data_IF_110419631667
#
_entry.id   IF_110419631667
#
_cell.length_a   1.000
_cell.length_b   1.000
_cell.length_c   1.000
_cell.angle_alpha   90.00
_cell.angle_beta   90.00
_cell.angle_gamma   90.00
#
_symmetry.space_group_name_H-M   'P 1'
#
loop_
_entity.id
_entity.type
_entity.pdbx_description
1 polymer ?
#
# COMPACT_ATOMS: atom_id res chain seq x y z
N UNK A 1 18.12 0.88 10.13
CA UNK A 1 18.48 2.50 10.76
C UNK A 1 18.37 3.36 9.82
N UNK A 2 17.83 4.87 10.20
CA UNK A 2 17.67 5.83 9.44
C UNK A 2 18.98 7.20 9.67
N UNK A 3 19.42 8.12 9.00
CA UNK A 3 20.60 9.05 9.03
C UNK A 3 19.49 10.06 9.44
N UNK A 4 19.83 11.60 9.99
CA UNK A 4 19.14 12.15 10.44
C UNK A 4 18.67 13.51 8.74
N UNK A 5 19.78 14.02 8.18
CA UNK A 5 19.52 14.93 6.77
C UNK A 5 19.14 14.20 5.78
N UNK A 6 19.09 12.93 5.41
CA UNK A 6 19.14 12.31 4.23
C UNK A 6 17.25 11.71 4.09
N UNK A 7 16.96 11.24 5.70
CA UNK A 7 15.41 11.15 5.79
C UNK A 7 15.11 12.03 5.94
N UNK A 8 15.17 13.08 6.72
CA UNK A 8 14.10 14.05 6.61
C UNK A 8 14.38 14.89 5.50
N UNK A 9 15.20 15.13 4.71
CA UNK A 9 15.11 16.06 3.57
C UNK A 9 13.95 14.85 2.49
N UNK A 10 14.22 13.76 2.61
CA UNK A 10 13.37 12.84 2.04
C UNK A 10 12.10 13.01 2.21
N UNK A 11 11.49 13.05 3.61
CA UNK A 11 10.29 12.68 4.38
C UNK A 11 9.99 14.03 3.85
N UNK A 12 10.28 15.02 3.89
CA UNK A 12 9.75 16.44 3.68
C UNK A 12 9.46 16.67 2.35
N UNK A 13 10.21 16.39 1.57
CA UNK A 13 9.99 16.33 -0.06
C UNK A 13 8.71 15.51 -0.57
N UNK A 14 9.04 14.06 -0.11
CA UNK A 14 7.48 13.24 -0.49
C UNK A 14 6.87 13.63 -0.09
N UNK A 15 6.36 14.19 0.59
CA UNK A 15 5.41 14.85 1.73
C UNK A 15 4.70 15.89 0.88
N UNK A 16 5.38 16.78 0.42
CA UNK A 16 5.22 18.44 -0.22
C UNK A 16 4.83 17.57 -2.08
N UNK A 17 5.58 16.86 -2.39
CA UNK A 17 5.20 16.29 -3.48
C UNK A 17 4.28 15.09 -3.98
N UNK A 18 3.84 14.32 -3.12
CA UNK A 18 2.66 13.39 -2.92
C UNK A 18 1.27 14.02 -2.79
N UNK A 19 1.46 14.83 -1.44
CA UNK A 19 0.37 15.65 -1.14
C UNK A 19 -0.36 17.16 -1.72
N UNK A 20 0.83 17.92 -2.47
CA UNK A 20 0.92 19.03 -2.96
C UNK A 20 0.19 19.62 -1.80
N UNK A 21 1.12 19.82 -0.61
CA UNK A 21 0.56 20.77 1.04
C UNK A 21 0.49 22.02 0.48
N UNK A 22 -0.44 23.10 0.96
CA UNK A 22 -0.36 24.52 1.83
C UNK A 22 -0.97 24.55 2.86
N UNK A 23 -0.40 25.64 3.40
CA UNK A 23 -0.43 26.21 4.60
C UNK A 23 -1.81 26.39 5.07
N UNK A 24 -3.12 25.66 4.27
CA UNK A 24 -4.12 25.71 4.94
C UNK A 24 -4.19 24.14 5.18
N UNK A 25 -3.93 23.63 4.84
CA UNK A 25 -4.22 21.97 5.11
C UNK A 25 -4.13 21.53 6.44
N UNK A 26 -5.03 20.23 6.52
CA UNK A 26 -4.76 19.72 8.04
C UNK A 26 -4.90 18.28 7.46
N UNK A 27 -3.65 17.88 7.68
CA UNK A 27 -3.22 16.20 6.83
C UNK A 27 -3.61 15.37 8.50
N UNK A 28 -4.17 14.12 7.88
CA UNK A 28 -4.40 12.98 8.78
C UNK A 28 -4.08 11.68 8.45
N UNK A 29 -2.89 11.38 8.69
CA UNK A 29 -2.72 9.83 8.62
C UNK A 29 -3.14 9.05 9.87
N UNK A 30 -4.00 8.21 9.48
CA UNK A 30 -4.22 6.97 10.76
C UNK A 30 -3.31 6.17 11.19
N UNK A 31 -2.34 5.81 10.71
CA UNK A 31 -1.17 5.45 11.36
C UNK A 31 -0.73 5.51 12.44
N UNK A 32 -0.76 4.11 13.27
CA UNK A 32 0.30 4.56 14.53
C UNK A 32 1.68 5.07 14.99
N UNK A 33 2.31 5.45 15.50
CA UNK A 33 3.46 5.97 15.53
C UNK A 33 4.84 4.86 15.85
N UNK A 34 4.23 4.02 16.01
CA UNK A 34 5.12 2.99 16.16
C UNK A 34 5.78 2.21 14.61
N UNK A 35 5.08 2.87 13.45
CA UNK A 35 5.07 2.30 12.59
C UNK A 35 6.00 3.38 11.74
N UNK A 36 6.41 2.75 10.47
CA UNK A 36 7.55 4.04 10.10
C UNK A 36 6.15 4.90 9.04
N UNK A 37 5.57 4.85 8.70
CA UNK A 37 3.84 5.67 8.34
C UNK A 37 4.02 6.59 9.24
N UNK A 38 3.55 6.37 10.40
CA UNK A 38 3.49 7.25 11.62
C UNK A 38 5.00 7.84 11.73
N UNK A 39 6.17 7.39 11.99
CA UNK A 39 7.51 8.48 11.94
C UNK A 39 7.39 9.59 11.01
N UNK A 40 7.23 8.77 9.11
CA UNK A 40 7.88 9.90 8.31
C UNK A 40 6.17 10.70 7.78
N UNK A 41 4.74 10.21 8.12
CA UNK A 41 3.81 10.91 7.90
C UNK A 41 2.53 11.50 8.71
N UNK A 42 3.28 10.68 10.27
CA UNK A 42 2.52 11.60 11.51
C UNK A 42 3.50 12.42 11.89
N UNK A 43 4.36 12.42 12.23
CA UNK A 43 5.32 13.31 13.01
C UNK A 43 5.99 13.94 11.71
N UNK A 44 6.98 13.40 11.25
CA UNK A 44 8.69 14.22 10.67
C UNK A 44 7.87 14.94 9.35
N UNK A 45 7.35 14.41 8.37
CA UNK A 45 7.00 14.84 7.17
C UNK A 45 6.30 16.43 7.58
N UNK A 46 4.89 16.21 8.06
CA UNK A 46 3.92 17.31 8.29
C UNK A 46 4.93 18.29 8.60
N UNK A 47 5.15 17.98 9.88
CA UNK A 47 5.91 18.77 11.00
C UNK A 47 6.76 19.69 10.05
N UNK A 48 8.02 19.24 9.05
CA UNK A 48 8.69 20.19 8.19
C UNK A 48 8.48 20.74 7.52
N UNK A 49 7.03 20.86 7.37
CA UNK A 49 6.36 21.70 6.45
C UNK A 49 6.02 22.82 6.97
N UNK A 50 5.84 22.71 8.50
CA UNK A 50 4.70 23.54 9.18
C UNK A 50 2.99 23.05 9.15
N UNK A 51 3.20 21.76 8.72
CA UNK A 51 1.28 21.48 8.03
C UNK A 51 0.60 21.09 9.23
N UNK A 52 -0.79 21.34 9.35
CA UNK A 52 -0.87 21.33 10.91
C UNK A 52 -1.35 19.18 10.78
N UNK A 53 -1.19 18.68 11.68
CA UNK A 53 -1.12 17.02 11.42
C UNK A 53 -2.28 16.75 12.57
N UNK A 54 -3.13 15.72 12.32
CA UNK A 54 -4.13 15.30 13.07
C UNK A 54 -3.75 13.92 13.99
N UNK A 55 -2.93 13.88 14.95
CA UNK A 55 -2.44 12.68 15.95
C UNK A 55 -4.27 12.13 16.99
N UNK A 56 -4.57 10.82 16.55
CA UNK A 56 -5.97 10.03 16.82
C UNK A 56 -5.89 9.35 17.73
N UNK A 57 -5.97 9.42 19.18
CA UNK A 57 -5.92 7.98 19.82
C UNK A 57 -6.98 7.26 20.17
N UNK A 58 -7.08 6.34 19.45
CA UNK A 58 -8.21 5.07 19.13
C UNK A 58 -8.68 4.39 18.05
N UNK A 59 -9.57 3.62 18.40
CA UNK A 59 -10.09 3.18 17.06
C UNK A 59 -11.04 4.02 16.37
N UNK A 60 -10.97 4.28 14.71
CA UNK A 60 -11.47 4.91 13.61
C UNK A 60 -12.69 4.57 13.84
N UNK A 61 -13.07 3.40 14.53
CA UNK A 61 -14.86 2.62 14.65
C UNK A 61 -15.45 2.86 15.96
N UNK A 62 -14.60 3.30 16.91
CA UNK A 62 -15.09 3.49 18.08
C UNK A 62 -15.50 4.98 18.88
N UNK A 63 -16.34 5.07 19.35
CA UNK A 63 -17.54 4.59 19.61
C UNK A 63 -18.43 3.36 18.30
N UNK A 64 -18.41 4.45 17.35
CA UNK A 64 -19.41 4.25 16.57
C UNK A 64 -18.43 3.54 14.97
N UNK A 65 -18.94 3.43 14.13
CA UNK A 65 -18.26 3.27 12.47
C UNK A 65 -18.17 4.93 12.51
N UNK A 66 -19.35 5.92 12.88
CA UNK A 66 -19.02 7.20 12.28
C UNK A 66 -17.96 8.12 12.59
N UNK A 67 -17.02 7.21 13.69
CA UNK A 67 -16.14 8.51 14.22
C UNK A 67 -14.97 9.02 13.45
N UNK A 68 -14.77 8.26 12.30
CA UNK A 68 -13.61 8.94 11.15
C UNK A 68 -13.88 9.75 10.38
N UNK A 69 -15.32 9.88 10.16
CA UNK A 69 -16.50 11.20 9.80
C UNK A 69 -15.98 12.18 10.79
N UNK A 70 -16.64 11.83 12.05
CA UNK A 70 -16.82 13.07 12.94
C UNK A 70 -15.49 13.84 12.95
N UNK A 71 -14.40 13.24 13.06
CA UNK A 71 -12.91 13.27 12.99
C UNK A 71 -12.89 14.76 11.85
N UNK A 72 -13.34 14.31 10.76
CA UNK A 72 -12.87 14.76 9.23
C UNK A 72 -13.46 16.16 9.41
N UNK A 73 -14.95 16.17 9.91
CA UNK A 73 -15.97 17.62 9.71
C UNK A 73 -15.28 18.40 11.13
N UNK A 74 -15.46 17.57 12.32
CA UNK A 74 -14.82 18.36 13.19
C UNK A 74 -13.52 19.33 13.16
N UNK A 75 -12.67 18.92 12.44
CA UNK A 75 -11.07 19.49 12.49
C UNK A 75 -10.89 20.09 11.11
N UNK A 76 -11.55 19.89 9.59
CA UNK A 76 -11.56 20.14 8.70
C UNK A 76 -10.60 19.70 7.71
N UNK A 77 -10.81 18.16 7.87
CA UNK A 77 -9.49 17.55 7.30
C UNK A 77 -9.50 17.53 5.73
N UNK A 78 -8.11 18.40 5.48
CA UNK A 78 -8.20 18.35 3.73
C UNK A 78 -7.59 17.06 3.39
N UNK A 79 -6.90 16.70 3.76
CA UNK A 79 -5.97 15.23 3.27
C UNK A 79 -6.27 13.89 3.98
N UNK A 80 -7.05 13.05 3.57
CA UNK A 80 -7.02 11.52 4.89
C UNK A 80 -5.82 10.55 4.34
N UNK A 81 -5.28 9.74 5.14
CA UNK A 81 -3.83 8.80 5.00
C UNK A 81 -4.12 7.89 5.69
N UNK A 82 -4.86 6.77 5.02
CA UNK A 82 -5.31 5.32 5.76
C UNK A 82 -4.87 4.09 5.11
N UNK A 83 -4.97 2.70 5.67
CA UNK A 83 -4.36 1.45 4.99
C UNK A 83 -5.80 0.91 4.20
N UNK A 84 -5.38 0.60 3.39
CA UNK A 84 -6.64 -0.15 2.43
C UNK A 84 -7.74 -1.14 3.98
N UNK A 85 -6.99 -1.49 4.71
CA UNK A 85 -7.42 -2.71 5.76
C UNK A 85 -8.30 -1.78 6.39
N UNK A 86 -8.49 -0.41 6.89
CA UNK A 86 -9.43 0.37 7.19
C UNK A 86 -10.38 0.96 6.52
N UNK A 87 -9.58 1.10 5.17
CA UNK A 87 -10.83 1.14 3.97
C UNK A 87 -11.90 -0.22 3.75
N UNK A 88 -11.49 -1.12 3.96
CA UNK A 88 -12.43 -2.51 3.55
C UNK A 88 -13.47 -2.22 5.12
N UNK A 89 -12.72 -2.17 6.11
CA UNK A 89 -13.50 -2.07 7.46
C UNK A 89 -14.84 -1.08 7.24
N UNK A 90 -14.50 0.01 7.17
CA UNK A 90 -15.42 1.55 7.03
C UNK A 90 -16.79 0.92 5.67
N UNK A 91 -15.59 0.55 4.48
CA UNK A 91 -16.93 -0.29 3.04
C UNK A 91 -18.10 -1.04 3.79
N UNK A 92 -17.54 -2.38 5.10
CA UNK A 92 -18.65 -3.22 5.28
C UNK A 92 -19.32 -2.51 5.84
N UNK A 93 -19.12 -1.50 7.40
CA UNK A 93 -20.53 -0.57 7.54
C UNK A 93 -21.13 0.11 7.18
N UNK A 94 -21.38 0.33 5.65
CA UNK A 94 -22.25 0.76 4.71
C UNK A 94 -21.86 2.67 4.67
N UNK A 95 -22.35 2.88 3.42
CA UNK A 95 -21.82 4.55 3.00
C UNK A 95 -22.64 5.39 3.67
N UNK A 96 -23.73 5.02 4.83
CA UNK A 96 -24.38 5.95 5.50
C UNK A 96 -24.11 6.87 6.63
N UNK A 97 -23.08 6.12 6.93
CA UNK A 97 -22.33 6.52 7.91
C UNK A 97 -21.43 7.60 7.35
N UNK A 98 -21.12 7.66 6.53
CA UNK A 98 -20.05 9.05 5.18
C UNK A 98 -21.06 9.71 5.18
N UNK A 99 -21.94 9.72 4.43
CA UNK A 99 -22.66 10.55 4.09
C UNK A 99 -23.65 10.93 5.27
N UNK A 100 -23.61 10.75 6.36
CA UNK A 100 -24.16 11.20 7.72
C UNK A 100 -23.06 12.81 8.18
N UNK A 101 -22.07 12.70 7.67
CA UNK A 101 -21.26 13.72 8.36
C UNK A 101 -20.90 14.48 6.66
N UNK A 102 -20.45 16.09 7.01
CA UNK A 102 -19.62 16.76 6.41
C UNK A 102 -18.39 16.90 5.93
N UNK A 103 -17.84 15.96 4.79
CA UNK A 103 -16.52 15.50 4.42
C UNK A 103 -15.81 16.68 3.22
N UNK A 104 -16.58 17.00 3.56
CA UNK A 104 -16.30 18.06 1.99
C UNK A 104 -14.99 18.93 1.59
N UNK A 105 -14.40 18.93 2.85
CA UNK A 105 -12.98 19.43 3.09
C UNK A 105 -12.04 18.58 2.30
N UNK A 106 -12.39 17.50 2.59
CA UNK A 106 -11.39 16.17 1.89
C UNK A 106 -11.01 16.88 0.01
N UNK A 107 -9.73 17.18 -0.30
CA UNK A 107 -9.13 17.39 -1.33
C UNK A 107 -8.10 16.22 -1.81
N UNK A 108 -8.27 15.29 -0.67
CA UNK A 108 -6.98 14.03 -1.77
C UNK A 108 -7.29 13.13 -0.46
N UNK A 109 -6.98 12.09 -0.89
CA UNK A 109 -7.31 10.53 -0.10
C UNK A 109 -6.20 9.67 -0.67
N UNK A 110 -5.17 8.95 0.34
CA UNK A 110 -4.39 8.34 0.57
C UNK A 110 -4.52 6.64 0.81
N UNK A 111 -3.21 5.99 0.34
CA UNK A 111 -3.55 4.42 0.57
C UNK A 111 -1.87 3.70 0.85
N UNK A 112 -1.85 3.55 1.72
CA UNK A 112 -0.26 2.79 1.79
C UNK A 112 -0.34 1.48 2.89
N UNK A 113 0.59 0.30 2.64
CA UNK A 113 1.31 -0.54 3.57
C UNK A 113 0.65 -2.37 2.99
N UNK A 114 -0.37 -1.60 1.98
CA UNK A 114 -0.82 -3.52 0.92
C UNK A 114 -1.59 -2.94 -0.16
N UNK A 115 -1.04 -3.77 -0.90
CA UNK A 115 -2.05 -3.59 -2.09
C UNK A 115 -3.57 -3.15 -1.74
N UNK A 116 -3.78 -1.94 -2.72
CA UNK A 116 -5.54 -1.79 -2.58
C UNK A 116 -5.98 -2.30 -3.91
N UNK A 117 -6.70 -3.08 -3.67
CA UNK A 117 -7.89 -3.85 -4.46
C UNK A 117 -8.48 -2.63 -5.40
N UNK A 118 -9.00 -3.12 -6.77
CA UNK A 118 -9.65 -2.04 -7.39
C UNK A 118 -11.04 -1.40 -6.74
N UNK A 119 -11.53 -2.90 -6.72
CA UNK A 119 -12.94 -2.59 -5.62
C UNK A 119 -12.95 -1.47 -4.75
N UNK A 120 -12.00 -2.01 -3.69
CA UNK A 120 -11.90 -0.79 -2.42
C UNK A 120 -11.54 0.47 -3.16
N UNK A 121 -10.93 0.54 -4.06
CA UNK A 121 -9.94 1.94 -5.00
C UNK A 121 -11.65 2.38 -4.99
N UNK A 122 -12.04 1.81 -5.46
CA UNK A 122 -13.58 2.40 -6.53
C UNK A 122 -14.14 3.17 -5.09
N UNK A 123 -14.82 2.06 -4.14
CA UNK A 123 -15.46 2.65 -3.36
C UNK A 123 -14.78 3.73 -2.61
N UNK A 124 -13.32 3.95 -2.42
CA UNK A 124 -12.94 5.15 -1.77
C UNK A 124 -12.62 6.45 -2.39
N UNK A 125 -12.94 6.11 -3.42
CA UNK A 125 -12.76 7.45 -4.98
C UNK A 125 -14.37 8.01 -4.70
N UNK A 126 -15.03 7.00 -5.07
CA UNK A 126 -16.62 7.30 -5.03
C UNK A 126 -17.23 7.86 -4.29
N UNK A 127 -17.53 7.45 -2.65
CA UNK A 127 -17.98 7.48 -1.49
C UNK A 127 -17.18 8.43 -0.90
N UNK A 128 -15.94 8.35 -0.75
CA UNK A 128 -15.55 8.53 0.60
C UNK A 128 -14.99 10.68 -0.25
N UNK A 129 -14.54 10.05 -1.00
CA UNK A 129 -13.95 11.00 -2.25
C UNK A 129 -14.71 12.31 -3.06
N UNK A 130 -15.92 11.45 -2.87
CA UNK A 130 -17.17 11.88 -3.75
C UNK A 130 -17.04 12.48 -5.18
N UNK A 131 -16.05 11.53 -5.71
CA UNK A 131 -15.79 11.51 -7.45
C UNK A 131 -14.84 12.89 -7.60
N UNK A 132 -14.28 13.64 -6.42
CA UNK A 132 -13.46 14.93 -6.34
C UNK A 132 -12.24 14.22 -6.64
N UNK A 133 -11.50 13.49 -4.88
CA UNK A 133 -10.29 13.53 -4.46
C UNK A 133 -9.59 12.26 -4.80
N UNK A 134 -8.35 12.96 -6.04
CA UNK A 134 -7.60 11.59 -6.33
C UNK A 134 -7.19 10.91 -5.00
N UNK A 135 -7.05 9.66 -5.47
CA UNK A 135 -6.26 8.56 -4.54
C UNK A 135 -4.96 8.31 -4.92
N UNK A 136 -3.96 8.30 -4.10
CA UNK A 136 -2.71 8.53 -4.04
C UNK A 136 -2.47 7.10 -2.99
N UNK A 137 -1.96 5.96 -4.38
CA UNK A 137 -1.70 5.13 -3.67
C UNK A 137 -0.22 4.91 -3.60
N UNK A 138 0.50 4.81 -2.54
CA UNK A 138 1.70 5.16 -2.05
C UNK A 138 2.36 3.82 -1.77
N UNK A 139 3.39 2.66 -2.78
CA UNK A 139 4.15 2.44 -2.28
C UNK A 139 5.71 2.44 -1.68
N UNK A 140 6.42 2.10 -0.72
CA UNK A 140 7.41 1.96 0.13
C UNK A 140 7.14 0.97 0.96
N UNK A 141 8.70 1.32 1.93
CA UNK A 141 8.74 0.14 2.79
C UNK A 141 9.88 1.32 4.30
N UNK A 142 9.43 0.74 5.34
CA UNK A 142 10.62 0.85 7.09
C UNK A 142 11.71 1.20 5.94
N UNK A 143 12.74 0.42 5.40
CA UNK A 143 13.66 0.86 4.55
C UNK A 143 14.29 1.62 4.06
N UNK A 144 12.85 2.56 3.05
CA UNK A 144 13.31 3.24 2.23
C UNK A 144 13.02 4.77 2.51
N UNK A 145 12.00 4.63 4.16
CA UNK A 145 12.11 6.36 4.85
C UNK A 145 10.84 6.91 4.16
N UNK A 146 10.43 6.95 2.83
CA UNK A 146 9.37 7.50 2.62
C UNK A 146 9.39 7.31 1.53
N UNK A 147 7.89 7.98 0.40
CA UNK A 147 7.46 7.35 -0.37
C UNK A 147 8.39 6.87 -1.68
N UNK A 148 8.10 6.10 -2.36
CA UNK A 148 8.70 5.26 -3.64
C UNK A 148 8.39 5.13 -5.32
N UNK A 149 7.12 4.80 -4.52
CA UNK A 149 6.23 4.79 -6.45
C UNK A 149 4.95 5.36 -5.85
N UNK A 150 4.40 6.47 -6.26
CA UNK A 150 3.15 6.98 -5.74
C UNK A 150 2.99 8.23 -7.09
N UNK A 151 1.78 8.17 -7.11
CA UNK A 151 1.38 9.86 -7.94
C UNK A 151 1.57 10.78 -7.42
N UNK A 152 2.32 11.89 -8.01
CA UNK A 152 2.87 12.90 -7.20
C UNK A 152 1.44 13.55 -7.67
N UNK A 153 0.91 14.71 -6.89
CA UNK A 153 -0.05 15.68 -6.48
C UNK A 153 0.80 16.93 -7.55
N UNK A 154 0.64 17.48 -8.39
CA UNK A 154 0.96 18.64 -9.10
C UNK A 154 1.41 18.31 -10.56
N UNK A 155 1.39 16.79 -10.86
CA UNK A 155 1.82 16.56 -12.08
C UNK A 155 0.57 16.33 -13.00
N UNK A 156 -0.42 17.37 -13.20
CA UNK A 156 -1.95 17.13 -13.54
C UNK A 156 -1.79 16.03 -15.12
N UNK A 157 -2.46 15.57 -14.85
CA UNK A 157 -2.61 14.28 -16.45
C UNK A 157 -2.15 12.90 -16.12
N UNK A 158 -1.29 12.35 -14.81
CA UNK A 158 -1.34 10.89 -14.59
C UNK A 158 -2.64 10.54 -14.62
N UNK A 159 -3.38 9.39 -15.56
CA UNK A 159 -4.50 8.72 -15.32
C UNK A 159 -4.16 7.29 -14.22
N UNK A 160 -5.31 7.40 -12.85
CA UNK A 160 -4.51 7.01 -11.69
C UNK A 160 -5.43 5.50 -12.15
N UNK A 161 -4.77 4.40 -12.12
CA UNK A 161 -5.03 3.31 -12.14
C UNK A 161 -5.74 2.54 -11.35
N UNK A 162 -6.62 1.80 -11.10
CA UNK A 162 -7.22 1.41 -9.43
C UNK A 162 -6.02 0.07 -9.35
N UNK A 163 -5.62 0.10 -7.82
CA UNK A 163 -4.99 -0.68 -7.73
C UNK A 163 -3.43 -1.09 -8.31
N UNK A 164 -3.07 0.33 -9.12
CA UNK A 164 -1.16 0.62 -9.34
C UNK A 164 -1.16 2.02 -8.50
N UNK A 165 0.51 1.77 -8.14
CA UNK A 165 1.38 2.69 -6.94
C UNK A 165 1.94 3.95 -8.50
N UNK A 166 1.34 3.65 -9.85
CA UNK A 166 1.67 4.31 -10.74
C UNK A 166 3.38 4.67 -10.97
N UNK A 167 3.96 5.49 -10.88
CA UNK A 167 4.95 5.68 -11.11
C UNK A 167 6.25 5.60 -10.62
N UNK A 168 7.50 5.58 -10.53
CA UNK A 168 8.79 5.87 -9.91
C UNK A 168 8.91 7.46 -9.02
N UNK A 169 8.88 7.70 -8.36
CA UNK A 169 8.97 8.97 -7.34
C UNK A 169 10.29 9.90 -8.37
N UNK A 170 10.41 11.11 -7.74
CA UNK A 170 10.97 11.69 -8.11
C UNK A 170 12.28 11.62 -7.81
N UNK A 171 13.53 11.63 -8.51
CA UNK A 171 14.58 10.91 -8.18
C UNK A 171 14.65 9.61 -8.18
N UNK A 172 14.10 8.34 -8.58
CA UNK A 172 13.69 6.77 -8.32
C UNK A 172 13.85 6.50 -9.58
N UNK A 173 14.92 5.42 -9.81
CA UNK A 173 15.41 4.77 -11.07
C UNK A 173 14.83 3.47 -10.19
N UNK A 174 13.34 3.09 -10.71
CA UNK A 174 13.06 1.70 -10.41
C UNK A 174 12.68 0.89 -11.45
N UNK A 175 12.87 -0.38 -11.37
CA UNK A 175 12.67 -1.00 -12.55
C UNK A 175 12.12 -3.10 -12.11
N UNK A 176 11.63 -3.40 -12.82
CA UNK A 176 11.11 -4.85 -12.87
C UNK A 176 12.27 -6.02 -13.44
N UNK A 177 13.08 -6.64 -12.53
CA UNK A 177 14.12 -7.46 -13.03
C UNK A 177 14.19 -9.12 -13.01
N UNK A 178 14.29 -9.41 -13.54
CA UNK A 178 14.56 -11.28 -13.25
C UNK A 178 15.27 -11.59 -12.17
N UNK A 179 15.72 -12.77 -11.97
CA UNK A 179 16.78 -13.29 -10.65
C UNK A 179 18.45 -12.91 -10.98
N UNK A 180 18.44 -12.49 -12.42
CA UNK A 180 19.89 -12.37 -13.16
C UNK A 180 20.15 -10.91 -13.12
N UNK A 181 19.10 -9.88 -12.49
CA UNK A 181 18.89 -8.44 -13.08
C UNK A 181 18.53 -8.38 -13.73
N UNK A 182 18.27 -8.64 -15.16
CA UNK A 182 17.95 -8.27 -16.06
C UNK A 182 16.36 -7.42 -16.03
N UNK A 183 16.42 -6.94 -17.22
CA UNK A 183 14.89 -5.73 -17.04
C UNK A 183 13.91 -6.31 -18.02
N UNK A 184 12.71 -6.55 -17.57
CA UNK A 184 11.93 -7.30 -17.92
C UNK A 184 10.97 -6.87 -18.90
N UNK A 185 10.40 -7.45 -19.96
CA UNK A 185 9.22 -6.30 -20.62
C UNK A 185 8.38 -6.32 -20.26
N UNK A 186 7.19 -5.50 -20.52
CA UNK A 186 6.20 -5.10 -19.94
C UNK A 186 5.09 -6.46 -20.03
N UNK A 187 4.09 -6.01 -18.25
CA UNK A 187 3.57 -7.34 -17.93
C UNK A 187 3.86 -8.29 -17.61
N UNK A 188 5.26 -8.53 -17.45
CA UNK A 188 6.36 -9.94 -16.84
C UNK A 188 6.61 -9.52 -15.26
N UNK A 189 6.15 -10.31 -14.90
CA UNK A 189 6.11 -10.50 -13.05
C UNK A 189 8.25 -10.52 -12.86
N UNK A 190 8.34 -9.50 -11.97
CA UNK A 190 9.94 -10.01 -11.34
C UNK A 190 10.11 -9.34 -10.62
N UNK A 191 11.12 -9.10 -10.02
CA UNK A 191 11.67 -8.28 -8.66
C UNK A 191 11.74 -6.91 -9.05
N UNK A 192 10.74 -6.42 -8.27
CA UNK A 192 10.82 -4.71 -8.01
C UNK A 192 12.64 -4.38 -7.66
N UNK A 193 13.23 -3.37 -8.18
CA UNK A 193 14.54 -2.96 -7.68
C UNK A 193 14.83 -1.55 -7.79
N UNK A 194 15.53 -1.30 -7.09
CA UNK A 194 15.86 0.64 -6.86
C UNK A 194 17.65 0.67 -7.71
N UNK A 195 17.96 1.33 -8.61
CA UNK A 195 19.02 1.29 -8.93
C UNK A 195 20.50 2.30 -9.13
N UNK A 196 19.47 3.52 -8.05
CA UNK A 196 20.27 4.66 -7.48
C UNK A 196 19.80 4.60 -5.96
N UNK A 197 20.68 5.09 -5.67
CA UNK A 197 20.10 5.45 -4.31
C UNK A 197 19.69 7.03 -4.20
N UNK A 198 18.89 6.64 -2.62
CA UNK A 198 18.27 7.76 -3.05
C UNK A 198 18.46 8.30 -1.18
N UNK A 199 17.71 9.78 -1.15
CA UNK A 199 18.32 10.25 0.44
C UNK A 199 17.91 9.96 1.54
N UNK A 200 16.52 9.06 1.37
CA UNK A 200 16.05 8.48 2.62
C UNK A 200 16.05 7.10 3.03
N UNK A 201 17.06 6.53 1.93
CA UNK A 201 17.16 5.24 2.31
C UNK A 201 17.74 4.82 3.70
N UNK A 202 17.74 3.33 4.40
CA UNK A 202 18.14 2.66 5.28
C UNK A 202 19.78 3.24 5.03
N UNK A 203 20.30 3.67 6.49
CA UNK A 203 21.55 3.76 6.25
C UNK A 203 22.83 1.76 6.66
N UNK A 204 21.98 0.84 7.15
CA UNK A 204 22.27 0.30 8.04
C UNK A 204 21.31 -1.12 9.04
N UNK A 205 20.97 -2.24 9.07
CA UNK A 205 20.81 -2.60 10.24
C UNK A 205 21.53 -2.56 11.20
N UNK A 206 21.23 -1.76 12.89
CA UNK A 206 21.53 -1.95 14.00
C UNK A 206 22.91 -2.80 14.53
N UNK A 207 24.10 -2.96 14.34
CA UNK A 207 24.60 -3.98 14.55
C UNK A 207 24.54 -4.56 14.04
N UNK A 208 24.27 -4.85 12.95
CA UNK A 208 24.19 -6.29 11.88
C UNK A 208 24.20 -5.90 10.40
N UNK A 209 25.61 -5.58 10.07
CA UNK A 209 26.09 -5.10 8.27
C UNK A 209 26.22 -6.52 8.28
N UNK A 210 26.03 -7.60 8.02
CA UNK A 210 25.97 -9.13 7.27
C UNK A 210 24.52 -9.14 6.71
N UNK A 211 23.75 -9.17 7.71
CA UNK A 211 22.14 -8.91 7.22
C UNK A 211 21.89 -7.81 6.18
N UNK A 212 22.69 -6.83 6.52
CA UNK A 212 21.92 -5.78 5.71
C UNK A 212 22.57 -5.46 4.83
N UNK A 213 23.52 -6.20 4.16
CA UNK A 213 24.18 -7.00 2.74
C UNK A 213 23.13 -7.96 2.05
N UNK A 214 23.08 -9.11 2.92
CA UNK A 214 22.17 -10.14 3.01
C UNK A 214 21.09 -10.18 2.11
N UNK A 215 20.39 -9.08 2.82
CA UNK A 215 18.76 -8.88 2.69
C UNK A 215 19.01 -8.23 1.82
N UNK A 216 19.52 -6.53 1.11
CA UNK A 216 19.02 -5.53 0.43
C UNK A 216 20.12 -5.61 -1.16
N UNK A 217 21.45 -6.20 -0.84
CA UNK A 217 22.03 -5.81 -1.57
C UNK A 217 22.67 -6.87 -2.23
N UNK A 218 22.91 -8.31 -2.15
CA UNK A 218 23.04 -9.74 -2.66
C UNK A 218 22.33 -10.54 -3.64
N UNK A 219 21.68 -10.04 -3.55
CA UNK A 219 20.02 -10.85 -4.75
C UNK A 219 20.64 -10.22 -6.19
N UNK A 220 20.20 -8.89 -6.11
CA UNK A 220 20.24 -8.38 -7.26
C UNK A 220 21.73 -7.14 -7.11
N UNK A 221 23.05 -7.62 -7.17
CA UNK A 221 23.96 -7.05 -7.23
C UNK A 221 23.97 -5.47 -8.00
N UNK A 222 24.14 -4.28 -7.44
CA UNK A 222 24.30 -2.96 -7.12
C UNK A 222 22.73 -2.08 -7.15
N UNK A 223 21.94 -3.33 -7.23
CA UNK A 223 20.37 -2.51 -6.63
C UNK A 223 20.39 -2.61 -5.45
N UNK A 224 19.05 -1.83 -5.33
CA UNK A 224 18.60 -2.41 -3.71
C UNK A 224 17.07 -3.05 -4.10
N UNK A 225 17.07 -4.27 -2.98
CA UNK A 225 16.21 -5.15 -3.93
C UNK A 225 14.94 -4.73 -2.04
N UNK A 226 14.08 -5.03 -2.81
CA UNK A 226 12.61 -4.73 -1.51
C UNK A 226 12.41 -5.70 -1.06
N UNK A 227 12.78 -7.13 -1.66
CA UNK A 227 11.50 -8.11 -2.19
C UNK A 227 10.63 -8.16 -2.32
N UNK A 228 9.91 -7.47 -3.43
CA UNK A 228 8.47 -7.45 -3.32
C UNK A 228 8.74 -7.87 -4.91
N UNK A 229 7.29 -8.38 -5.11
CA UNK A 229 7.48 -8.73 -6.92
C UNK A 229 6.32 -8.04 -7.20
N UNK A 230 6.37 -6.99 -8.63
CA UNK A 230 5.97 -6.07 -9.69
C UNK A 230 5.64 -6.77 -10.76
N UNK A 231 4.97 -5.62 -11.34
CA UNK A 231 4.76 -5.69 -12.87
C UNK A 231 5.32 -4.15 -13.57
N UNK A 232 5.26 -4.16 -14.36
CA UNK A 232 5.22 -2.94 -14.98
C UNK A 232 4.71 -3.18 -16.47
N UNK A 233 3.38 -2.14 -16.74
CA UNK A 233 2.40 -2.09 -17.50
C UNK A 233 2.94 -1.63 -18.85
N UNK A 234 2.41 -1.41 -20.13
CA UNK A 234 2.89 -1.18 -21.18
C UNK A 234 2.59 0.76 -21.20
N UNK A 235 2.33 1.23 -20.33
CA UNK A 235 2.12 2.51 -20.05
C UNK A 235 2.98 3.01 -19.04
N UNK A 236 3.79 2.09 -18.30
CA UNK A 236 4.97 1.96 -17.46
C UNK A 236 4.90 1.85 -16.22
N UNK A 237 3.08 1.77 -15.71
CA UNK A 237 2.81 1.63 -14.60
C UNK A 237 3.43 0.58 -13.53
N UNK A 238 3.62 0.74 -12.10
CA UNK A 238 4.48 -0.14 -11.28
C UNK A 238 2.85 -0.52 -10.87
N UNK A 239 2.24 -2.32 -10.85
CA UNK A 239 1.82 -2.88 -9.81
C UNK A 239 2.19 -3.76 -8.98
N UNK A 240 2.31 -3.77 -7.37
CA UNK A 240 3.05 -4.03 -6.63
C UNK A 240 1.97 -5.62 -6.88
N UNK A 241 2.48 -6.64 -6.52
CA UNK A 241 2.15 -8.39 -6.14
C UNK A 241 2.42 -8.60 -4.95
N UNK A 242 2.97 -8.06 -4.38
CA UNK A 242 3.76 -8.47 -3.18
C UNK A 242 4.70 -9.02 -2.78
N UNK A 243 4.90 -9.48 -1.94
CA UNK A 243 6.32 -10.08 -0.92
C UNK A 243 6.75 -11.15 -1.96
N UNK A 244 7.89 -11.16 -2.39
CA UNK A 244 9.04 -11.89 -3.11
C UNK A 244 9.39 -13.29 -1.94
N UNK A 245 9.36 -13.36 -1.27
CA UNK A 245 9.62 -14.17 0.18
C UNK A 245 8.23 -14.85 0.51
N UNK A 246 7.24 -14.54 0.22
CA UNK A 246 5.80 -14.99 0.21
C UNK A 246 5.15 -15.76 -0.68
N UNK A 247 5.99 -16.62 -1.48
CA UNK A 247 5.49 -17.34 -2.60
C UNK A 247 5.49 -19.03 -2.12
N UNK A 248 4.53 -19.05 -2.84
CA UNK A 248 4.68 -20.61 -2.77
C UNK A 248 4.51 -21.24 -4.02
N UNK A 249 5.83 -22.54 -3.45
CA UNK A 249 5.95 -23.32 -4.40
C UNK A 249 5.08 -24.42 -4.85
N UNK A 250 4.40 -24.24 -5.62
CA UNK A 250 3.58 -25.54 -5.91
C UNK A 250 4.09 -26.30 -7.27
N UNK A 251 4.32 -27.60 -7.22
CA UNK A 251 4.88 -28.15 -7.98
C UNK A 251 5.79 -27.49 -8.93
N UNK A 252 6.85 -26.70 -8.45
CA UNK A 252 7.64 -25.94 -9.38
C UNK A 252 7.38 -24.81 -9.80
N UNK A 253 6.17 -24.22 -9.18
CA UNK A 253 5.40 -22.74 -10.12
C UNK A 253 5.66 -21.86 -8.96
N UNK A 254 6.04 -20.80 -9.18
CA UNK A 254 6.35 -19.63 -7.99
C UNK A 254 5.03 -18.95 -8.07
N UNK A 255 3.61 -19.05 -7.66
CA UNK A 255 2.92 -18.27 -7.19
C UNK A 255 2.65 -17.60 -6.10
N UNK A 256 2.31 -15.94 -6.23
CA UNK A 256 2.11 -15.15 -5.59
C UNK A 256 0.95 -15.38 -4.27
N UNK A 257 1.01 -15.07 -3.24
CA UNK A 257 -0.07 -15.26 -1.93
C UNK A 257 -1.04 -14.14 -2.52
N UNK A 258 -0.53 -13.07 -2.86
CA UNK A 258 -1.83 -12.35 -2.82
C UNK A 258 -2.33 -11.81 -4.42
N UNK A 259 -1.59 -12.81 -5.40
CA UNK A 259 -2.28 -13.21 -6.47
C UNK A 259 -3.53 -13.69 -6.47
N UNK A 260 -3.54 -15.07 -5.36
CA UNK A 260 -4.84 -15.71 -5.27
C UNK A 260 -5.44 -15.08 -4.32
N UNK A 261 -5.06 -14.38 -3.78
CA UNK A 261 -6.14 -13.24 -2.59
C UNK A 261 -6.91 -12.84 -3.22
N UNK A 262 -6.16 -12.15 -4.12
CA UNK A 262 -7.07 -11.28 -4.94
C UNK A 262 -7.82 -12.05 -5.95
N UNK A 263 -7.57 -12.80 -6.51
CA UNK A 263 -8.85 -13.94 -7.35
C UNK A 263 -9.81 -13.93 -6.08
N UNK A 264 -9.52 -14.79 -5.35
CA UNK A 264 -10.26 -14.81 -4.06
C UNK A 264 -11.79 -13.47 -3.61
N UNK A 265 -10.43 -12.59 -3.50
CA UNK A 265 -11.56 -11.24 -3.04
C UNK A 265 -12.49 -10.72 -4.16
N UNK A 266 -12.28 -10.86 -5.54
CA UNK A 266 -13.13 -10.73 -6.85
C UNK A 266 -14.47 -11.82 -6.53
N UNK A 267 -14.20 -12.23 -5.82
CA UNK A 267 -15.27 -13.46 -5.83
C UNK A 267 -16.47 -12.84 -4.88
N UNK A 268 -17.79 -12.95 -5.72
CA UNK A 268 -19.25 -11.84 -4.45
C UNK A 268 -19.30 -12.73 -3.23
N UNK A 269 -19.05 -14.04 -2.82
CA UNK A 269 -18.89 -14.33 -1.91
C UNK A 269 -17.91 -14.12 -0.52
N UNK A 270 -16.78 -13.34 -1.30
CA UNK A 270 -15.74 -12.92 -0.31
C UNK A 270 -15.50 -11.96 0.21
N UNK A 271 -15.16 -11.41 0.89
CA UNK A 271 -15.38 -10.14 2.04
C UNK A 271 -13.24 -10.25 1.90
N UNK A 272 -13.09 -11.00 2.46
CA UNK A 272 -11.34 -11.13 3.16
C UNK A 272 -10.62 -12.37 2.32
N UNK A 273 -9.35 -12.47 2.48
CA UNK A 273 -8.97 -14.02 2.06
C UNK A 273 -7.35 -13.40 2.37
N UNK A 274 -6.87 -14.67 3.14
CA UNK A 274 -5.58 -14.74 3.25
C UNK A 274 -5.06 -15.84 2.41
N UNK A 275 -4.05 -16.14 1.77
CA UNK A 275 -3.44 -17.54 1.26
C UNK A 275 -2.06 -17.62 2.26
N UNK A 276 -1.56 -18.68 2.36
CA UNK A 276 -0.71 -19.39 2.83
C UNK A 276 0.12 -20.58 2.33
N UNK A 277 0.98 -21.25 2.04
CA UNK A 277 1.87 -22.25 1.95
C UNK A 277 1.75 -23.11 2.78
N UNK A 278 0.85 -24.49 2.76
CA UNK A 278 1.17 -25.87 3.08
C UNK A 278 2.12 -26.97 2.83
N UNK A 279 3.02 -27.21 3.98
CA UNK A 279 3.93 -28.73 2.95
C UNK A 279 2.89 -29.66 2.56
N UNK A 280 3.71 -29.72 1.28
CA UNK A 280 3.15 -31.12 0.60
C UNK A 280 4.28 -32.02 -0.25
N UNK A 281 3.89 -32.91 0.48
CA UNK A 281 5.34 -34.68 0.32
C UNK A 281 5.13 -34.60 -1.20
N UNK A 282 4.30 -34.50 -2.47
CA UNK A 282 4.29 -34.40 -3.57
C UNK A 282 4.48 -32.89 -4.09
N UNK A 283 3.52 -32.09 -4.22
CA UNK A 283 4.04 -30.77 -4.59
C UNK A 283 5.40 -29.71 -3.65
N UNK A 284 5.99 -29.70 -3.10
CA UNK A 284 6.63 -29.18 -2.03
C UNK A 284 5.28 -28.41 -0.95
N UNK A 285 4.88 -27.61 -1.67
CA UNK A 285 3.57 -26.70 -1.37
C UNK A 285 2.17 -27.26 -2.06
N UNK A 286 0.99 -26.64 -1.20
CA UNK A 286 -0.01 -26.55 -1.41
C UNK A 286 -0.83 -25.23 -0.79
N UNK A 287 -1.30 -24.31 -1.24
CA UNK A 287 -2.23 -23.19 -1.17
C UNK A 287 -3.06 -23.43 -0.20
N UNK A 288 -3.63 -23.16 0.98
CA UNK A 288 -4.55 -22.84 2.01
C UNK A 288 -4.93 -21.83 2.08
N UNK A 289 -6.02 -21.23 1.21
CA UNK A 289 -7.36 -20.13 1.46
C UNK A 289 -7.91 -20.13 3.03
N UNK A 290 -7.64 -18.75 3.58
CA UNK A 290 -8.75 -18.30 4.83
C UNK A 290 -9.47 -17.53 3.93
N UNK A 291 -10.99 -17.50 3.98
CA UNK A 291 -11.71 -17.07 3.55
C UNK A 291 -12.52 -15.91 4.63
N UNK A 292 -12.97 -14.88 4.72
CA UNK A 292 -13.89 -14.45 5.87
C UNK A 292 -14.99 -14.07 4.67
N UNK A 293 -16.16 -14.34 4.52
CA UNK A 293 -17.36 -14.37 3.36
C UNK A 293 -18.23 -13.07 3.99
N UNK A 294 -19.11 -12.61 3.02
CA UNK A 294 -19.84 -11.23 2.71
C UNK A 294 -20.90 -11.25 3.51
N UNK A 295 -21.70 -12.38 3.83
CA UNK A 295 -22.89 -12.93 4.49
C UNK A 295 -22.61 -14.66 4.78
N UNK A 296 -23.82 -14.59 5.58
CA UNK A 296 -23.55 -16.21 6.48
C UNK A 296 -24.01 -16.97 5.23
N UNK A 297 -22.38 -18.00 5.55
CA UNK A 297 -22.92 -19.81 4.47
C UNK A 297 -23.64 -20.45 4.87
N UNK A 298 -24.93 -20.63 4.64
CA UNK A 298 -25.30 -21.81 4.73
C UNK A 298 -25.00 -23.07 4.39
N UNK A 299 -24.48 -23.45 3.59
CA UNK A 299 -23.88 -24.80 3.05
C UNK A 299 -21.87 -24.33 2.43
N UNK A 300 -21.80 -24.80 3.77
CA UNK A 300 -19.95 -24.78 3.50
C UNK A 300 -19.49 -25.64 2.51
N UNK A 301 -20.02 -26.33 2.08
CA UNK A 301 -19.26 -27.40 1.18
C UNK A 301 -19.23 -27.11 0.01
N UNK A 302 -20.62 -26.76 -0.43
CA UNK A 302 -21.11 -25.94 -1.59
C UNK A 302 -19.99 -24.27 -2.08
N UNK A 303 -20.10 -23.59 -0.97
CA UNK A 303 -19.06 -22.37 -0.95
C UNK A 303 -18.01 -22.83 -1.11
N UNK A 304 -17.43 -23.79 -0.67
CA UNK A 304 -16.13 -24.17 -0.73
C UNK A 304 -15.67 -24.60 -2.74
N UNK A 305 -16.75 -25.51 -2.52
CA UNK A 305 -16.64 -25.94 -4.30
C UNK A 305 -16.13 -24.53 -4.68
N UNK A 306 -17.61 -23.47 -5.06
CA UNK A 306 -17.64 -22.48 -5.82
C UNK A 306 -16.45 -21.85 -5.57
N UNK A 307 -15.74 -21.47 -4.58
CA UNK A 307 -14.70 -20.75 -4.23
C UNK A 307 -13.33 -21.41 -5.22
N UNK A 308 -13.06 -22.99 -5.19
CA UNK A 308 -12.18 -23.50 -5.59
C UNK A 308 -12.26 -23.27 -7.28
N UNK A 309 -13.11 -23.12 -7.65
CA UNK A 309 -13.16 -22.99 -9.27
C UNK A 309 -13.23 -21.59 -9.35
N UNK A 310 -13.06 -20.74 -9.32
CA UNK A 310 -12.68 -19.03 -9.02
C UNK A 310 -11.81 -18.86 -9.99
#
# INVERSE_FOLDING_TARGET
MHSTWGYLVYVTKTMEWTWGINDMDVFWCTADIGWITGHSYVVYGPLSLGTTTVIYEGSIDYPNPGKIWEIIENHGVTILYTAPTAIRMLMKYGEEWVKSHDISTLRILGSVGEPINPRVWKWYYEVVGQKKCPITDCYWQTETGGHIIYPPIGIQGIPLKPGSATFPGIGIEADIVDENGNSLPPNEKGLLVIKNPWPGMLIGLWKNDERYRAAYWERIPNCYCPSDYAIKDEDGYFWILGRADEVLNVAGHRIGTAELEHVLVSHPLVSESAVIGKPDDIKGEVPVAFVIPRREINNKKEAKEELINT
#
